data_IF_432300749139
#
_entry.id   IF_432300749139
#
_cell.length_a   1.000
_cell.length_b   1.000
_cell.length_c   1.000
_cell.angle_alpha   90.00
_cell.angle_beta   90.00
_cell.angle_gamma   90.00
#
_symmetry.space_group_name_H-M   'P 1'
#
loop_
_entity.id
_entity.type
_entity.pdbx_description
1 polymer ?
#
# COMPACT_ATOMS: atom_id res chain seq x y z
N UNK A 1 10.39 3.03 -16.22
CA UNK A 1 11.32 2.09 -14.91
C UNK A 1 11.91 1.18 -16.26
N UNK A 2 11.29 0.24 -16.45
CA UNK A 2 11.98 -0.31 -17.86
C UNK A 2 13.06 -0.08 -18.97
N UNK A 3 13.37 1.38 -19.27
CA UNK A 3 14.24 2.01 -19.95
C UNK A 3 15.14 2.31 -18.72
N UNK A 4 15.13 2.13 -16.95
CA UNK A 4 16.16 3.16 -16.61
C UNK A 4 17.16 1.51 -15.85
N UNK A 5 15.99 0.71 -15.88
CA UNK A 5 16.73 -1.43 -15.73
C UNK A 5 17.64 -1.45 -16.85
N UNK A 6 17.47 -0.94 -18.18
CA UNK A 6 18.01 -1.44 -18.98
C UNK A 6 17.55 -2.97 -19.77
N UNK A 7 16.27 -3.02 -18.98
CA UNK A 7 15.42 -4.63 -19.69
C UNK A 7 14.53 -5.16 -18.70
N UNK A 8 13.84 -6.23 -18.59
CA UNK A 8 13.14 -6.70 -17.43
C UNK A 8 13.24 -6.68 -16.36
N UNK A 9 12.34 -6.17 -15.36
CA UNK A 9 12.95 -5.78 -14.04
C UNK A 9 12.55 -7.23 -13.28
N UNK A 10 13.56 -6.98 -12.86
CA UNK A 10 13.81 -8.95 -11.07
C UNK A 10 12.18 -8.53 -10.16
N UNK A 11 11.55 -7.22 -9.69
CA UNK A 11 11.28 -6.54 -8.78
C UNK A 11 11.07 -5.97 -8.16
N UNK A 12 10.13 -4.92 -7.68
CA UNK A 12 9.78 -3.79 -7.44
C UNK A 12 9.93 -3.42 -5.72
N UNK A 13 10.76 -2.77 -4.80
CA UNK A 13 10.41 -2.36 -3.65
C UNK A 13 9.50 -0.94 -3.74
N UNK A 14 8.35 -0.90 -3.21
CA UNK A 14 7.41 0.50 -3.34
C UNK A 14 7.15 0.55 -1.83
N UNK A 15 8.49 1.84 -1.67
CA UNK A 15 8.22 2.12 -0.06
C UNK A 15 6.63 3.55 0.50
N UNK A 16 6.20 3.13 0.85
CA UNK A 16 4.49 4.03 1.55
C UNK A 16 5.01 4.16 3.22
N UNK A 17 6.38 4.09 3.68
CA UNK A 17 6.57 4.42 4.82
C UNK A 17 6.93 5.61 4.92
N UNK A 18 6.31 6.35 6.09
CA UNK A 18 5.77 8.07 6.61
C UNK A 18 4.84 8.50 5.47
N UNK A 19 4.54 7.69 4.43
CA UNK A 19 3.43 8.07 3.48
C UNK A 19 1.76 8.41 4.06
N UNK A 20 1.28 9.71 4.56
CA UNK A 20 0.16 10.00 5.41
C UNK A 20 -0.91 9.81 4.79
N UNK A 21 -0.98 9.53 3.20
CA UNK A 21 -1.68 8.77 2.46
C UNK A 21 -2.04 10.12 1.19
N UNK A 22 -3.15 10.42 0.77
CA UNK A 22 -3.63 11.76 -0.34
C UNK A 22 -4.83 11.62 -0.35
N UNK A 23 -5.21 11.64 -1.76
CA UNK A 23 -6.16 11.45 -2.85
C UNK A 23 -6.89 10.23 -3.16
N UNK A 24 -7.81 9.64 -2.92
CA UNK A 24 -8.21 8.13 -3.31
C UNK A 24 -8.05 8.02 -4.80
N UNK A 25 -8.36 8.71 -5.52
CA UNK A 25 -8.28 8.11 -7.07
C UNK A 25 -6.62 8.19 -7.27
N UNK A 26 -5.74 8.52 -6.75
CA UNK A 26 -4.75 8.18 -6.89
C UNK A 26 -3.98 7.30 -6.16
N UNK A 27 -4.29 6.50 -5.23
CA UNK A 27 -4.08 5.20 -4.52
C UNK A 27 -5.06 4.04 -5.33
N UNK A 28 -6.29 4.26 -5.70
CA UNK A 28 -7.22 3.33 -6.68
C UNK A 28 -6.18 3.44 -8.23
N UNK A 29 -5.48 4.40 -8.48
CA UNK A 29 -4.72 4.46 -9.94
C UNK A 29 -3.24 3.92 -9.65
N UNK A 30 -2.82 3.79 -8.34
CA UNK A 30 -1.71 3.11 -8.37
C UNK A 30 -1.47 1.88 -8.02
N UNK A 31 -2.99 1.39 -7.44
CA UNK A 31 -2.92 -0.55 -6.97
C UNK A 31 -3.68 -1.13 -8.32
N UNK A 32 -4.33 -0.15 -9.02
CA UNK A 32 -4.23 -0.67 -10.65
C UNK A 32 -3.12 -0.85 -11.41
N UNK A 33 -2.09 -0.90 -11.07
CA UNK A 33 -1.15 -0.14 -12.20
C UNK A 33 -0.55 -1.85 -11.92
N UNK A 34 -0.65 -2.50 -11.35
CA UNK A 34 -0.31 -4.00 -10.70
C UNK A 34 -1.04 -5.01 -10.32
N UNK A 35 -2.69 -4.66 -10.94
CA UNK A 35 -3.31 -5.61 -10.71
C UNK A 35 -4.25 -6.15 -11.85
N UNK A 36 -4.41 -7.29 -12.11
CA UNK A 36 -5.12 -7.85 -13.57
C UNK A 36 -6.65 -7.66 -13.40
N UNK A 37 -7.19 -7.67 -12.77
CA UNK A 37 -8.18 -7.53 -12.06
C UNK A 37 -9.06 -7.52 -10.50
N UNK A 38 -10.34 -7.29 -9.72
CA UNK A 38 -10.45 -7.46 -8.67
C UNK A 38 -10.83 -6.22 -7.79
N UNK A 39 -11.62 -6.09 -6.70
CA UNK A 39 -11.80 -4.89 -5.71
C UNK A 39 -10.55 -4.65 -5.38
N UNK A 40 -9.96 -3.38 -5.70
CA UNK A 40 -9.31 -2.67 -4.51
C UNK A 40 -9.81 -1.97 -3.50
N UNK A 41 -10.87 -1.43 -3.57
CA UNK A 41 -11.43 -1.06 -2.35
C UNK A 41 -12.60 -0.67 -2.37
N UNK A 42 -13.63 -1.08 -1.03
CA UNK A 42 -14.88 -0.37 -0.88
C UNK A 42 -14.90 0.64 0.22
N UNK A 43 -16.07 1.52 0.29
CA UNK A 43 -16.49 2.27 1.01
C UNK A 43 -17.68 2.11 1.46
N UNK A 44 -18.07 1.73 2.89
CA UNK A 44 -19.49 1.87 3.61
C UNK A 44 -19.85 3.02 4.36
N UNK A 45 -20.67 3.93 3.61
CA UNK A 45 -21.44 4.58 4.32
C UNK A 45 -22.86 4.83 4.78
N UNK A 46 -23.51 5.87 5.06
CA UNK A 46 -24.96 5.93 5.34
C UNK A 46 -25.95 5.91 4.29
N UNK A 47 -25.30 7.06 3.73
CA UNK A 47 -26.15 7.15 2.47
C UNK A 47 -25.75 6.32 1.08
N UNK A 48 -26.62 6.55 0.02
CA UNK A 48 -26.12 5.67 -1.23
C UNK A 48 -25.11 6.42 -1.79
N UNK A 49 -24.07 7.66 -1.73
CA UNK A 49 -23.39 8.34 -2.05
C UNK A 49 -22.58 8.38 -1.67
N UNK A 50 -22.13 7.66 -0.39
CA UNK A 50 -21.23 7.45 0.49
C UNK A 50 -20.85 6.05 0.31
N UNK A 51 -21.65 5.18 -0.72
CA UNK A 51 -21.08 3.54 -0.72
C UNK A 51 -20.70 3.32 -2.44
N UNK A 52 -19.30 3.14 -2.41
CA UNK A 52 -18.79 3.18 -3.83
C UNK A 52 -18.16 1.50 -3.54
N UNK A 53 -17.50 1.06 -4.86
CA UNK A 53 -16.14 0.04 -4.96
C UNK A 53 -15.49 0.62 -6.09
N UNK A 54 -14.42 0.84 -5.82
CA UNK A 54 -13.01 0.94 -6.98
C UNK A 54 -12.62 -0.82 -7.38
N UNK A 55 -12.57 -0.79 -8.30
CA UNK A 55 -12.00 -2.01 -8.83
C UNK A 55 -10.81 -1.89 -9.93
N UNK A 56 -9.63 -2.95 -10.39
CA UNK A 56 -8.69 -2.71 -10.94
C UNK A 56 -9.25 -3.07 -12.18
N UNK A 57 -8.65 -2.67 -13.48
CA UNK A 57 -8.86 -2.46 -14.85
C UNK A 57 -7.79 -3.77 -15.59
N UNK A 58 -7.66 -4.56 -16.32
CA UNK A 58 -6.74 -4.98 -16.60
C UNK A 58 -4.59 -4.75 -16.94
N UNK A 59 -4.02 -5.22 -16.19
CA UNK A 59 -2.87 -4.51 -16.31
C UNK A 59 -2.01 -4.77 -15.24
N UNK A 60 -0.85 -5.52 -15.48
CA UNK A 60 0.39 -5.24 -14.42
C UNK A 60 1.46 -4.84 -15.37
N UNK A 61 2.30 -3.71 -14.67
CA UNK A 61 2.86 -3.22 -15.36
C UNK A 61 4.31 -3.78 -15.12
N UNK A 62 4.06 -4.75 -14.37
CA UNK A 62 5.51 -5.99 -13.70
C UNK A 62 5.30 -6.79 -14.51
N UNK A 63 4.66 -7.31 -15.24
CA UNK A 63 4.07 -8.37 -15.73
C UNK A 63 4.50 -9.71 -15.20
N UNK A 64 3.90 -10.02 -13.68
CA UNK A 64 4.16 -10.67 -12.71
C UNK A 64 5.65 -10.87 -11.52
N UNK A 65 6.47 -9.58 -11.91
CA UNK A 65 7.47 -9.58 -11.64
C UNK A 65 7.57 -9.39 -9.81
N UNK A 66 8.18 -9.99 -9.03
CA UNK A 66 7.80 -9.89 -7.90
C UNK A 66 8.04 -8.57 -7.43
N UNK A 67 6.81 -8.41 -6.22
CA UNK A 67 6.52 -6.94 -5.79
C UNK A 67 6.82 -6.81 -4.16
N UNK A 68 7.32 -6.54 -3.36
CA UNK A 68 6.84 -5.87 -2.13
C UNK A 68 6.17 -4.05 -2.20
N UNK A 69 6.12 -3.77 -0.59
CA UNK A 69 5.73 -2.87 -0.20
C UNK A 69 5.66 -2.73 1.07
N UNK A 70 6.80 -1.82 1.57
CA UNK A 70 7.47 -0.96 2.87
C UNK A 70 6.45 -0.17 3.35
N UNK A 71 6.02 -0.53 4.77
CA UNK A 71 5.12 0.07 5.28
C UNK A 71 5.29 0.33 6.62
N UNK A 72 4.96 1.42 7.43
CA UNK A 72 5.03 1.65 8.58
C UNK A 72 4.21 2.52 9.17
N UNK A 73 4.16 2.75 10.63
CA UNK A 73 2.99 3.80 11.52
C UNK A 73 3.11 4.75 11.06
N UNK A 74 3.36 5.55 9.80
CA UNK A 74 3.11 6.96 9.48
C UNK A 74 2.77 6.35 8.18
N UNK A 75 1.98 4.94 7.69
CA UNK A 75 1.76 4.91 5.95
C UNK A 75 0.15 5.07 6.90
N UNK A 76 -0.56 5.61 6.07
CA UNK A 76 -1.80 6.25 6.22
C UNK A 76 -2.96 6.49 5.18
N UNK A 77 -4.10 6.21 5.27
CA UNK A 77 -5.41 6.64 4.71
C UNK A 77 -5.65 5.48 3.33
N UNK A 78 -4.99 6.78 2.17
CA UNK A 78 -4.58 6.27 0.57
C UNK A 78 -3.49 5.04 0.45
N UNK A 79 -2.43 5.35 1.36
CA UNK A 79 -1.62 4.11 1.29
C UNK A 79 -2.17 2.99 1.81
N UNK A 80 -2.69 3.15 2.82
CA UNK A 80 -2.95 1.39 3.42
C UNK A 80 -4.19 1.02 2.37
N UNK A 81 -4.71 2.18 1.83
CA UNK A 81 -5.71 1.19 0.62
C UNK A 81 -4.59 0.43 -0.67
N UNK A 82 -3.52 1.21 -0.62
CA UNK A 82 -2.75 0.58 -1.99
C UNK A 82 -2.35 -0.81 -1.17
N UNK A 83 -1.72 -0.63 -0.19
CA UNK A 83 -0.86 -1.69 0.93
C UNK A 83 -1.91 -3.17 0.80
N UNK A 84 -3.11 -2.48 1.29
CA UNK A 84 -4.18 -3.59 1.54
C UNK A 84 -4.77 -4.05 0.18
N UNK A 85 -4.74 -3.31 -0.79
CA UNK A 85 -5.17 -3.76 -1.87
C UNK A 85 -4.21 -4.68 -2.54
N UNK A 86 -3.16 -4.59 -2.52
CA UNK A 86 -1.79 -5.75 -3.25
C UNK A 86 -1.98 -6.50 -2.47
N UNK A 87 -1.70 -6.49 -1.11
CA UNK A 87 -1.65 -8.18 -0.30
C UNK A 87 -2.80 -8.89 -0.03
N UNK A 88 -3.92 -8.10 0.01
CA UNK A 88 -5.18 -8.92 -0.44
C UNK A 88 -5.55 -9.90 -1.90
N UNK A 89 -4.74 -9.33 -2.61
CA UNK A 89 -4.60 -10.10 -3.89
C UNK A 89 -3.52 -10.97 -4.04
N UNK A 90 -2.57 -11.24 -3.18
CA UNK A 90 -1.43 -11.74 -3.29
C UNK A 90 -0.30 -11.07 -4.07
N UNK A 91 -0.77 -9.79 -4.41
CA UNK A 91 0.43 -9.21 -5.58
C UNK A 91 1.63 -8.90 -5.03
N UNK A 92 1.36 -8.34 -3.42
CA UNK A 92 2.44 -7.76 -2.88
C UNK A 92 3.24 -8.13 -1.52
N UNK A 93 3.99 -8.65 -1.09
CA UNK A 93 4.13 -8.74 0.23
C UNK A 93 4.50 -7.77 1.26
N UNK A 94 4.12 -7.50 2.24
CA UNK A 94 3.46 -6.25 3.04
C UNK A 94 5.24 -6.31 3.93
N UNK A 95 5.98 -5.72 3.97
CA UNK A 95 6.98 -5.74 5.09
C UNK A 95 6.87 -4.27 6.14
N UNK A 96 7.20 -4.63 7.18
CA UNK A 96 7.48 -3.39 8.21
C UNK A 96 6.91 -3.56 9.24
N UNK A 97 6.23 -2.40 9.62
CA UNK A 97 5.38 -2.18 11.18
C UNK A 97 3.80 -1.94 10.54
N UNK A 98 2.74 -2.41 11.29
CA UNK A 98 1.27 -2.01 11.52
C UNK A 98 1.14 -0.52 11.26
N UNK A 99 0.28 -0.37 9.77
CA UNK A 99 -0.19 1.22 9.25
C UNK A 99 -0.80 1.93 11.00
N UNK A 100 -0.98 3.38 9.96
CA UNK A 100 -1.81 3.77 11.25
C UNK A 100 -3.10 3.50 11.60
N UNK A 101 -3.97 2.75 10.46
CA UNK A 101 -5.53 2.51 10.71
C UNK A 101 -6.43 3.75 10.23
N UNK A 102 -6.14 4.63 9.37
CA UNK A 102 -7.05 5.41 8.81
C UNK A 102 -7.27 5.41 7.63
N UNK A 103 -8.82 4.38 8.23
CA UNK A 103 -9.62 4.00 7.44
C UNK A 103 -11.15 4.96 7.16
N UNK A 104 -11.07 5.83 6.84
CA UNK A 104 -11.70 6.71 7.13
C UNK A 104 -11.69 7.89 5.62
N UNK A 105 -13.57 8.02 5.10
CA UNK A 105 -13.77 8.50 3.80
C UNK A 105 -14.28 9.97 4.51
N UNK A 106 -13.36 11.43 4.10
CA UNK A 106 -14.14 12.60 4.45
C UNK A 106 -14.63 13.14 3.45
N UNK A 107 -15.49 13.96 2.92
CA UNK A 107 -16.80 14.95 1.99
C UNK A 107 -16.84 15.89 2.27
N UNK A 108 -16.03 17.15 1.78
CA UNK A 108 -16.45 18.55 1.66
C UNK A 108 -17.02 18.50 1.09
N UNK A 109 -18.59 19.32 1.67
CA UNK A 109 -19.29 19.59 1.35
C UNK A 109 -19.64 21.31 1.49
N UNK A 110 -20.22 21.46 0.32
CA UNK A 110 -19.87 22.89 0.31
C UNK A 110 -21.10 23.77 1.16
N UNK A 111 -20.64 25.20 1.35
CA UNK A 111 -22.08 25.51 2.42
C UNK A 111 -22.11 27.20 1.60
N UNK A 112 -22.77 27.90 1.75
CA UNK A 112 -23.11 29.12 1.64
C UNK A 112 -21.69 30.00 1.89
N UNK A 113 -21.48 31.25 0.70
CA UNK A 113 -20.05 32.29 1.05
C UNK A 113 -18.85 31.36 1.02
N UNK A 114 -18.28 30.81 -0.19
CA UNK A 114 -17.56 29.63 -0.11
C UNK A 114 -16.79 29.13 0.94
N UNK A 115 -17.67 28.82 1.88
CA UNK A 115 -17.61 27.93 2.88
C UNK A 115 -17.53 26.76 3.17
N UNK A 116 -16.84 25.42 3.44
CA UNK A 116 -17.52 24.37 3.56
C UNK A 116 -17.19 23.44 4.92
N UNK A 117 -17.44 22.25 4.95
CA UNK A 117 -17.27 21.32 5.96
C UNK A 117 -16.78 19.81 5.77
N UNK A 118 -15.79 19.34 6.40
CA UNK A 118 -15.12 18.38 6.17
C UNK A 118 -15.68 17.33 7.31
N UNK A 119 -16.72 16.61 6.56
CA UNK A 119 -17.34 15.32 7.23
C UNK A 119 -16.79 14.16 7.00
N UNK A 120 -16.49 13.41 7.73
CA UNK A 120 -16.27 11.83 7.64
C UNK A 120 -17.78 11.01 7.74
N UNK A 121 -17.81 10.68 6.38
CA UNK A 121 -19.29 9.74 5.80
C UNK A 121 -19.09 8.46 5.48
N UNK A 122 -17.93 7.88 5.56
CA UNK A 122 -17.66 6.18 5.59
C UNK A 122 -16.64 5.92 5.78
N UNK A 123 -16.67 4.35 5.76
CA UNK A 123 -15.10 3.29 6.07
C UNK A 123 -14.49 3.07 5.08
N UNK A 124 -13.39 2.77 4.97
CA UNK A 124 -12.53 2.04 3.85
C UNK A 124 -12.46 1.09 4.37
N UNK A 125 -12.61 -0.14 3.58
CA UNK A 125 -12.86 -1.72 3.65
C UNK A 125 -11.71 -2.07 2.64
N UNK A 126 -11.08 -2.76 2.96
CA UNK A 126 -9.73 -4.11 1.85
C UNK A 126 -10.40 -4.92 1.07
N UNK A 127 -10.03 -5.38 -0.27
CA UNK A 127 -10.67 -6.70 -0.59
C UNK A 127 -11.24 -7.66 -0.35
N UNK A 128 -10.79 -7.99 0.99
CA UNK A 128 -10.90 -8.93 1.80
C UNK A 128 -12.45 -9.12 2.50
N UNK A 129 -12.45 -7.88 3.01
CA UNK A 129 -13.83 -7.26 3.75
C UNK A 129 -13.21 -6.81 5.06
N UNK A 130 -12.24 -6.45 5.39
CA UNK A 130 -11.68 -6.11 6.72
C UNK A 130 -11.54 -4.44 6.50
N UNK A 131 -11.77 -3.91 8.00
CA UNK A 131 -11.86 -2.34 8.05
C UNK A 131 -10.43 -1.87 8.19
N UNK A 132 -10.28 -1.41 7.53
CA UNK A 132 -8.26 -0.11 7.87
C UNK A 132 -8.54 0.31 9.02
N UNK A 133 -10.10 0.95 9.66
CA UNK A 133 -10.09 1.77 10.52
C UNK A 133 -9.66 1.37 11.97
N UNK A 134 -8.61 2.07 13.04
CA UNK A 134 -8.46 1.63 14.00
C UNK A 134 -7.50 0.63 13.81
N UNK A 135 -7.40 -0.63 13.04
CA UNK A 135 -6.71 -1.35 13.09
C UNK A 135 -5.66 -1.68 12.02
N UNK A 136 -5.20 -0.74 10.97
CA UNK A 136 -4.38 -0.50 10.01
C UNK A 136 -4.48 -1.67 9.38
N UNK A 137 -3.69 -2.05 8.31
CA UNK A 137 -2.87 -2.98 7.67
C UNK A 137 -1.83 -3.68 8.00
N UNK A 138 -2.08 -4.88 8.75
CA UNK A 138 -0.87 -5.55 9.18
C UNK A 138 0.25 -6.19 8.26
N UNK A 139 1.60 -6.34 8.51
CA UNK A 139 2.76 -6.67 7.43
C UNK A 139 2.38 -8.04 7.58
N UNK A 140 2.58 -8.57 6.37
CA UNK A 140 3.12 -10.13 6.27
C UNK A 140 4.39 -10.61 6.70
N UNK A 141 5.16 -9.56 6.70
CA UNK A 141 6.37 -9.96 7.88
C UNK A 141 6.61 -8.93 8.78
N UNK A 142 6.83 -9.14 9.44
CA UNK A 142 7.24 -8.13 10.71
C UNK A 142 8.63 -7.52 10.75
N UNK A 143 8.91 -6.26 10.78
CA UNK A 143 10.39 -5.58 11.06
C UNK A 143 10.32 -4.94 11.80
N UNK A 144 10.82 -4.89 12.64
CA UNK A 144 11.20 -3.32 13.63
C UNK A 144 11.74 -2.33 12.91
N UNK A 145 11.22 -0.60 13.10
CA UNK A 145 11.98 0.35 12.46
C UNK A 145 13.55 0.84 12.97
N UNK A 146 14.01 0.59 12.06
CA UNK A 146 15.77 0.57 12.53
C UNK A 146 15.59 2.05 13.33
N UNK A 147 16.37 2.00 14.33
CA UNK A 147 17.00 3.63 15.11
C UNK A 147 17.25 4.41 13.98
N UNK A 148 16.73 5.57 14.53
CA UNK A 148 17.72 6.70 13.18
C UNK A 148 17.31 6.71 12.09
N UNK A 149 16.22 5.68 11.71
CA UNK A 149 15.40 5.92 9.86
C UNK A 149 14.95 7.49 10.11
N UNK A 150 14.93 8.54 8.97
CA UNK A 150 14.58 10.06 8.91
C UNK A 150 13.26 9.78 9.43
N UNK A 151 12.65 10.59 10.20
CA UNK A 151 11.29 11.05 10.39
C UNK A 151 11.33 12.24 9.45
N UNK A 152 10.98 12.02 8.35
CA UNK A 152 10.78 13.22 7.30
C UNK A 152 11.78 14.18 7.05
N UNK A 153 13.10 13.56 7.64
CA UNK A 153 14.19 15.00 7.22
C UNK A 153 14.74 15.25 5.83
N UNK A 154 14.02 16.07 5.01
CA UNK A 154 14.36 16.12 3.83
C UNK A 154 16.32 16.73 3.34
N UNK A 155 17.01 15.68 4.21
CA UNK A 155 18.66 15.59 4.39
C UNK A 155 18.89 14.58 3.65
N UNK A 156 17.92 13.26 2.97
CA UNK A 156 18.40 12.75 1.53
C UNK A 156 18.84 11.74 0.99
N UNK A 157 19.91 11.20 2.99
CA UNK A 157 19.78 9.88 2.44
C UNK A 157 19.56 9.13 3.12
N UNK A 158 18.47 7.98 2.96
CA UNK A 158 18.29 6.51 3.26
C UNK A 158 19.63 5.73 2.95
N UNK A 159 20.36 5.52 4.38
CA UNK A 159 21.58 4.54 4.23
C UNK A 159 20.89 2.44 4.11
N UNK A 160 20.89 2.65 2.81
CA UNK A 160 20.19 2.00 2.67
C UNK A 160 20.59 0.48 3.11
N UNK A 161 22.04 0.48 3.59
CA UNK A 161 22.73 -0.74 3.80
C UNK A 161 22.37 -1.30 5.29
N UNK A 162 22.06 0.39 6.24
CA UNK A 162 21.40 0.18 7.60
C UNK A 162 19.81 -0.28 7.74
N UNK A 163 19.15 0.15 6.74
CA UNK A 163 17.38 -0.05 6.66
C UNK A 163 17.07 -1.67 6.72
N UNK A 164 16.94 -1.94 8.02
CA UNK A 164 16.61 -3.23 7.71
C UNK A 164 15.53 -4.04 7.29
N UNK A 165 14.79 -3.18 7.00
CA UNK A 165 13.20 -3.19 6.12
C UNK A 165 13.13 -3.22 4.93
N UNK A 166 13.96 -2.08 4.08
CA UNK A 166 14.46 -2.14 2.95
C UNK A 166 15.30 -3.69 2.68
N UNK A 167 16.19 -4.10 3.55
CA UNK A 167 17.16 -5.18 3.12
C UNK A 167 16.17 -6.73 3.26
N UNK A 168 15.17 -6.99 4.12
CA UNK A 168 14.00 -7.40 4.38
C UNK A 168 13.63 -7.29 3.09
N UNK A 169 13.04 -6.46 2.47
CA UNK A 169 12.24 -6.11 1.37
C UNK A 169 12.94 -6.71 0.07
N UNK A 170 14.32 -6.53 -0.28
CA UNK A 170 15.35 -7.09 -1.35
C UNK A 170 15.00 -8.43 -1.35
N UNK A 171 15.45 -9.34 0.01
CA UNK A 171 15.36 -10.41 0.50
C UNK A 171 14.38 -11.36 -0.42
N UNK A 172 12.98 -10.65 0.13
CA UNK A 172 11.48 -11.25 -0.34
C UNK A 172 11.63 -10.84 -1.92
N UNK A 173 12.01 -10.25 -2.36
CA UNK A 173 12.59 -10.31 -3.61
C UNK A 173 12.72 -11.50 -4.77
N UNK A 174 14.04 -11.84 -4.06
CA UNK A 174 14.96 -13.21 -4.66
C UNK A 174 13.52 -14.02 -4.50
N UNK A 175 13.92 -14.84 -5.99
CA UNK A 175 13.14 -16.29 -6.15
C UNK A 175 13.29 -17.33 -4.77
N UNK A 176 12.45 -17.56 -4.25
CA UNK A 176 12.69 -18.81 -3.39
C UNK A 176 13.16 -20.11 -3.71
N UNK A 177 14.66 -20.47 -3.54
CA UNK A 177 15.34 -21.44 -4.23
C UNK A 177 13.85 -22.66 -3.85
N UNK A 178 13.36 -23.90 -4.88
CA UNK A 178 12.35 -24.28 -4.49
C UNK A 178 13.58 -25.59 -4.58
N UNK A 179 13.33 -26.19 -2.57
CA UNK A 179 14.44 -26.99 -2.28
C UNK A 179 13.45 -28.47 -2.79
N UNK A 180 14.43 -28.84 -3.61
CA UNK A 180 14.17 -30.08 -4.60
C UNK A 180 14.07 -30.81 -2.91
N UNK A 181 13.59 -31.47 -2.34
CA UNK A 181 13.35 -32.77 -1.14
C UNK A 181 14.08 -33.99 -2.36
N UNK A 182 15.42 -34.27 -2.03
CA UNK A 182 15.83 -35.06 -2.67
C UNK A 182 15.39 -36.47 -1.67
N UNK A 183 14.33 -36.90 -1.53
CA UNK A 183 14.29 -37.83 -1.28
C UNK A 183 14.40 -39.08 -2.21
N UNK A 184 15.59 -39.63 -1.14
CA UNK A 184 16.22 -40.62 -1.63
C UNK A 184 15.24 -42.14 -1.60
#
# INVERSE_FOLDING_TARGET
>A
LQEASGGMLDGLVLDLRNNPGGVLDAAVGVSDLFLDAGVIVTAAGRTREARFTRSAHRGDILDGAAMVVLVNSGSASASEIVAGALQDHNRATIVGTPTFGKGLVQTVMPLSRGRAIKLTTSRYYTPSGDSIHEVGVQPDVFVAESPGYPDLSLSGLIDREADAQLLEAVEQLQPRAVMHSKAQ
#
